data_IF_899753577972
#
_entry.id   IF_899753577972
#
_cell.length_a   1.000
_cell.length_b   1.000
_cell.length_c   1.000
_cell.angle_alpha   90.00
_cell.angle_beta   90.00
_cell.angle_gamma   90.00
#
_symmetry.space_group_name_H-M   'P 1'
#
loop_
_entity.id
_entity.type
_entity.pdbx_description
1 polymer ?
#
# COMPACT_ATOMS: atom_id res chain seq x y z
N UNK A 1 -10.32 12.11 52.25
CA UNK A 1 -10.26 11.14 51.29
C UNK A 1 -11.57 11.29 49.83
N UNK A 2 -12.80 12.00 50.27
CA UNK A 2 -13.48 12.45 49.30
C UNK A 2 -13.08 12.85 47.71
N UNK A 3 -12.19 14.37 48.27
CA UNK A 3 -11.84 14.99 47.29
C UNK A 3 -10.67 14.21 46.24
N UNK A 4 -10.07 13.12 47.03
CA UNK A 4 -8.74 12.83 46.09
C UNK A 4 -9.33 11.99 45.02
N UNK A 5 -10.54 11.26 45.10
CA UNK A 5 -11.48 10.80 44.26
C UNK A 5 -12.04 11.10 43.14
N UNK A 6 -11.98 12.27 43.07
CA UNK A 6 -12.81 13.24 42.30
C UNK A 6 -11.80 13.55 41.88
N UNK A 7 -10.38 13.98 41.91
CA UNK A 7 -9.21 14.20 40.78
C UNK A 7 -9.08 13.08 40.29
N UNK A 8 -8.90 11.54 40.78
CA UNK A 8 -8.21 10.20 40.03
C UNK A 8 -9.50 10.06 38.77
N UNK A 9 -10.94 10.24 39.08
CA UNK A 9 -12.17 10.43 38.20
C UNK A 9 -11.67 11.28 37.03
N UNK A 10 -11.22 12.52 37.48
CA UNK A 10 -11.14 13.56 36.11
C UNK A 10 -10.17 13.83 35.60
N UNK A 11 -8.70 12.97 36.33
CA UNK A 11 -7.73 12.52 35.04
C UNK A 11 -8.02 11.59 34.39
N UNK A 12 -8.85 10.34 35.08
CA UNK A 12 -8.79 9.39 33.77
C UNK A 12 -9.98 9.56 32.71
N UNK A 13 -11.05 10.77 33.08
CA UNK A 13 -11.40 11.09 32.02
C UNK A 13 -10.73 11.97 30.50
N UNK A 14 -10.01 12.47 31.14
CA UNK A 14 -8.93 13.34 30.37
C UNK A 14 -7.90 12.85 29.30
N UNK A 15 -7.69 11.24 29.18
CA UNK A 15 -7.09 10.29 28.89
C UNK A 15 -8.01 9.60 27.86
N UNK A 16 -8.73 9.08 27.47
CA UNK A 16 -10.27 9.13 26.98
C UNK A 16 -10.00 10.06 25.50
N UNK A 17 -9.27 9.20 24.79
CA UNK A 17 -8.49 10.02 23.60
C UNK A 17 -9.53 10.76 22.28
N UNK A 18 -9.38 12.50 22.01
CA UNK A 18 -10.13 12.69 20.90
C UNK A 18 -9.17 11.31 19.94
N UNK A 19 -9.83 11.30 19.66
CA UNK A 19 -10.24 10.78 18.22
C UNK A 19 -10.61 11.45 17.25
N UNK A 20 -9.34 12.24 17.08
CA UNK A 20 -9.72 13.12 15.91
C UNK A 20 -9.40 12.70 14.88
N UNK A 21 -10.75 13.04 14.12
CA UNK A 21 -11.07 12.17 12.51
C UNK A 21 -9.69 12.24 11.69
N UNK A 22 -8.87 11.29 11.92
CA UNK A 22 -8.03 11.55 11.16
C UNK A 22 -8.15 11.89 9.48
N UNK A 23 -7.62 12.62 8.94
CA UNK A 23 -8.00 13.30 7.23
C UNK A 23 -6.84 12.42 6.54
N UNK A 24 -7.09 11.70 5.59
CA UNK A 24 -6.41 10.89 4.57
C UNK A 24 -5.44 11.79 3.74
N UNK A 25 -3.91 11.66 4.17
CA UNK A 25 -3.29 12.85 3.14
C UNK A 25 -3.32 12.50 1.51
N UNK A 26 -3.53 13.31 1.04
CA UNK A 26 -3.94 12.66 -0.54
C UNK A 26 -2.78 13.71 -1.30
N UNK A 27 -1.93 13.05 -2.20
CA UNK A 27 -1.45 13.24 -3.27
C UNK A 27 -2.35 13.47 -4.53
N UNK A 28 -2.14 14.22 -5.08
CA UNK A 28 -2.36 14.57 -6.87
C UNK A 28 -1.49 14.31 -8.08
N UNK A 29 -0.37 14.40 -7.51
CA UNK A 29 0.72 14.57 -8.43
C UNK A 29 1.00 12.98 -8.75
N UNK A 30 0.98 12.81 -10.02
CA UNK A 30 1.02 11.37 -9.97
C UNK A 30 2.58 10.46 -10.12
N UNK A 31 3.75 11.31 -11.03
CA UNK A 31 4.75 11.38 -10.86
C UNK A 31 5.42 11.10 -9.68
N UNK A 32 5.24 12.19 -8.94
CA UNK A 32 6.09 12.44 -7.36
C UNK A 32 5.25 11.07 -6.58
N UNK A 33 3.83 10.84 -6.85
CA UNK A 33 3.24 9.97 -5.72
C UNK A 33 4.55 8.10 -6.01
N UNK A 34 4.53 8.50 -7.52
CA UNK A 34 5.40 7.42 -7.80
C UNK A 34 6.69 7.05 -7.36
N UNK A 35 7.12 8.55 -7.55
CA UNK A 35 8.37 8.44 -7.10
C UNK A 35 8.91 8.47 -5.81
N UNK A 36 7.92 9.08 -4.94
CA UNK A 36 7.93 8.33 -2.98
C UNK A 36 7.81 6.72 -2.89
N UNK A 37 6.87 6.58 -3.68
CA UNK A 37 6.69 4.72 -3.67
C UNK A 37 7.98 4.16 -3.98
N UNK A 38 8.61 3.93 -4.90
CA UNK A 38 9.55 3.94 -5.19
C UNK A 38 10.94 3.82 -4.13
N UNK A 39 10.85 5.20 -3.39
CA UNK A 39 12.09 5.41 -2.83
C UNK A 39 11.95 4.80 -1.23
N UNK A 40 10.73 5.27 -0.79
CA UNK A 40 9.87 4.61 0.52
C UNK A 40 9.87 3.12 0.64
N UNK A 41 9.56 1.92 -0.48
CA UNK A 41 9.06 0.95 -1.00
C UNK A 41 8.16 0.66 -0.14
N UNK A 42 7.30 2.05 -0.10
CA UNK A 42 5.74 1.76 0.03
C UNK A 42 4.77 1.59 -1.02
N UNK A 43 3.62 0.49 -0.91
CA UNK A 43 2.59 0.63 -2.07
C UNK A 43 1.77 1.94 -2.05
N UNK A 44 1.43 2.46 -3.20
CA UNK A 44 0.42 3.47 -3.87
C UNK A 44 -0.51 3.05 -3.77
N UNK A 45 -1.85 3.45 -3.20
CA UNK A 45 -2.62 3.29 -2.99
C UNK A 45 -3.12 4.59 -4.21
N UNK A 46 -4.11 4.04 -5.18
CA UNK A 46 -4.57 5.12 -6.15
C UNK A 46 -6.10 4.95 -6.49
N UNK A 47 -6.65 6.26 -5.91
CA UNK A 47 -8.02 6.53 -6.11
C UNK A 47 -8.63 7.49 -7.15
N UNK A 48 -8.92 7.34 -8.45
CA UNK A 48 -9.80 7.62 -9.58
C UNK A 48 -11.15 7.79 -8.83
N UNK A 49 -11.55 9.03 -9.15
CA UNK A 49 -12.39 9.56 -8.79
C UNK A 49 -13.33 10.76 -9.88
N UNK A 50 -13.98 11.27 -10.31
CA UNK A 50 -14.47 12.33 -10.73
C UNK A 50 -16.27 13.02 -9.78
N UNK A 51 -15.30 14.75 -10.32
CA UNK A 51 -16.93 15.71 -9.88
C UNK A 51 -18.09 15.25 -9.72
N UNK A 52 -18.51 14.27 -10.61
CA UNK A 52 -20.13 14.35 -10.85
C UNK A 52 -20.01 12.78 -10.58
N UNK A 53 -19.96 12.36 -9.55
CA UNK A 53 -19.89 11.05 -9.41
C UNK A 53 -20.70 10.52 -7.96
N UNK A 54 -21.77 10.05 -8.19
CA UNK A 54 -22.39 9.81 -7.13
C UNK A 54 -21.89 8.73 -6.06
N UNK A 55 -21.25 7.56 -7.00
CA UNK A 55 -20.75 6.40 -6.00
C UNK A 55 -19.50 7.33 -5.81
N UNK A 56 -18.85 7.77 -6.00
CA UNK A 56 -17.50 8.80 -5.59
C UNK A 56 -17.85 9.07 -4.19
N UNK A 57 -18.80 10.04 -4.35
CA UNK A 57 -19.22 10.60 -2.92
C UNK A 57 -20.13 9.47 -1.90
N UNK A 58 -20.17 8.30 -2.26
CA UNK A 58 -20.84 7.27 -1.85
C UNK A 58 -19.68 6.41 -1.00
N UNK A 59 -19.02 6.41 -1.64
CA UNK A 59 -17.27 5.46 -1.25
C UNK A 59 -16.32 6.29 -0.41
N UNK A 60 -16.32 7.51 -0.91
CA UNK A 60 -15.76 8.74 0.46
C UNK A 60 -16.62 8.66 1.53
N UNK A 61 -17.55 8.85 1.58
CA UNK A 61 -18.71 8.52 2.87
C UNK A 61 -18.60 7.56 3.82
N UNK A 62 -18.45 6.65 3.37
CA UNK A 62 -19.07 5.29 3.76
C UNK A 62 -17.22 4.05 3.88
N UNK A 63 -16.81 4.10 2.84
CA UNK A 63 -15.85 3.48 2.63
C UNK A 63 -14.68 3.70 3.05
N UNK A 64 -14.14 5.46 2.64
CA UNK A 64 -13.23 6.12 3.36
C UNK A 64 -12.98 6.56 4.44
N UNK A 65 -13.94 5.82 5.38
CA UNK A 65 -14.30 6.85 6.90
C UNK A 65 -14.50 5.41 7.94
N UNK A 66 -14.67 4.24 7.33
CA UNK A 66 -14.12 3.09 8.27
C UNK A 66 -12.57 2.97 8.56
N UNK A 67 -13.02 2.81 10.27
CA UNK A 67 -11.56 3.07 10.85
C UNK A 67 -10.52 1.98 10.42
N UNK A 68 -10.96 0.76 9.71
CA UNK A 68 -10.06 -0.20 9.53
C UNK A 68 -9.68 0.70 8.42
N UNK A 69 -10.27 0.58 7.58
CA UNK A 69 -9.66 1.17 6.18
C UNK A 69 -8.77 2.23 6.04
N UNK A 70 -8.95 2.96 7.10
CA UNK A 70 -8.31 4.73 7.02
C UNK A 70 -7.38 3.95 7.89
N UNK A 71 -6.95 3.38 8.96
CA UNK A 71 -5.53 2.56 9.81
C UNK A 71 -4.92 2.34 8.53
N UNK A 72 -5.46 0.92 7.91
CA UNK A 72 -4.77 0.65 6.72
C UNK A 72 -3.68 1.45 5.85
N UNK A 73 -4.40 2.27 5.09
CA UNK A 73 -4.30 3.40 4.24
C UNK A 73 -2.94 3.99 4.65
N UNK A 74 -3.16 4.73 6.13
CA UNK A 74 -2.73 5.49 6.60
C UNK A 74 -1.06 5.03 7.01
N UNK A 75 -1.35 3.86 7.34
CA UNK A 75 -0.26 3.01 7.96
C UNK A 75 1.18 2.91 6.95
N UNK A 76 0.37 2.22 5.63
CA UNK A 76 0.94 1.27 5.04
C UNK A 76 0.80 1.92 3.03
N UNK A 77 0.24 2.83 3.05
CA UNK A 77 -0.36 3.21 1.83
C UNK A 77 0.70 4.78 1.60
N UNK A 78 1.21 4.89 0.15
CA UNK A 78 1.33 6.82 -0.12
C UNK A 78 -0.40 6.25 -0.93
N UNK A 79 -1.09 7.82 -0.36
CA UNK A 79 -2.38 7.98 -1.07
C UNK A 79 -2.42 8.83 -1.98
N UNK A 80 -2.71 8.66 -3.34
CA UNK A 80 -3.21 9.11 -4.80
C UNK A 80 -4.18 9.45 -5.05
N UNK A 81 -5.10 10.45 -5.15
CA UNK A 81 -6.10 10.65 -5.62
C UNK A 81 -6.33 11.53 -6.74
N UNK A 82 -6.60 10.61 -8.09
CA UNK A 82 -6.86 11.36 -9.50
C UNK A 82 -8.04 11.70 -10.18
N UNK A 83 -8.22 12.60 -10.80
CA UNK A 83 -9.88 13.17 -11.09
C UNK A 83 -9.65 12.44 -12.61
N UNK A 84 -10.37 11.58 -12.74
CA UNK A 84 -10.49 10.66 -13.95
C UNK A 84 -10.69 11.44 -15.31
N UNK A 85 -11.81 12.83 -14.92
CA UNK A 85 -12.22 13.90 -15.94
C UNK A 85 -11.13 15.12 -16.49
N UNK A 86 -10.03 15.15 -15.52
CA UNK A 86 -8.95 15.88 -15.88
C UNK A 86 -7.68 14.93 -16.51
N UNK A 87 -7.47 14.39 -15.90
CA UNK A 87 -6.44 13.00 -16.16
C UNK A 87 -6.54 12.11 -17.14
N UNK A 88 -7.35 12.50 -18.29
CA UNK A 88 -7.35 11.48 -19.60
C UNK A 88 -6.62 10.46 -19.93
N UNK A 89 -5.61 10.79 -20.07
CA UNK A 89 -4.46 10.22 -20.17
C UNK A 89 -4.08 9.52 -19.37
N UNK A 90 -3.84 9.50 -18.22
CA UNK A 90 -3.59 8.79 -17.66
C UNK A 90 -5.01 7.44 -16.96
N UNK A 91 -5.82 7.88 -17.07
CA UNK A 91 -7.48 7.37 -16.81
C UNK A 91 -6.79 6.09 -18.11
N UNK A 92 -6.91 6.23 -19.58
CA UNK A 92 -6.93 5.43 -20.27
C UNK A 92 -5.49 4.75 -20.12
N UNK A 93 -4.48 5.34 -19.83
CA UNK A 93 -3.59 4.11 -19.21
C UNK A 93 -4.08 2.63 -18.17
N UNK A 94 -4.34 2.96 -17.27
CA UNK A 94 -5.42 2.30 -16.51
C UNK A 94 -6.24 1.76 -17.00
N UNK A 95 -6.80 2.06 -18.06
CA UNK A 95 -8.08 1.37 -18.70
C UNK A 95 -9.34 1.42 -18.22
N UNK A 96 -9.33 2.79 -16.87
CA UNK A 96 -10.21 2.55 -16.36
C UNK A 96 -12.00 2.93 -17.19
N UNK A 97 -13.10 2.40 -17.10
CA UNK A 97 -14.28 2.46 -17.80
C UNK A 97 -14.95 3.05 -16.83
N UNK A 98 -14.90 3.66 -15.73
CA UNK A 98 -16.08 4.84 -15.12
C UNK A 98 -14.84 5.02 -13.43
N UNK A 99 -15.72 5.57 -12.46
CA UNK A 99 -15.51 5.90 -11.14
C UNK A 99 -16.40 5.80 -10.15
N UNK A 100 -16.08 5.27 -9.21
CA UNK A 100 -14.98 5.62 -8.33
C UNK A 100 -14.06 4.17 -8.93
N UNK A 101 -12.72 3.98 -9.04
CA UNK A 101 -11.93 2.85 -9.31
C UNK A 101 -10.52 2.99 -8.55
N UNK A 102 -10.40 2.03 -7.89
CA UNK A 102 -9.02 1.68 -7.25
C UNK A 102 -7.87 1.08 -7.52
N UNK A 103 -6.60 1.23 -7.33
CA UNK A 103 -5.65 0.28 -7.69
C UNK A 103 -4.44 0.35 -6.65
N UNK A 104 -4.27 -1.09 -6.29
CA UNK A 104 -2.84 -0.75 -5.36
C UNK A 104 -1.37 -0.68 -6.76
N UNK A 105 -0.67 -0.13 -6.64
CA UNK A 105 0.62 -0.08 -7.44
C UNK A 105 1.88 -0.77 -6.16
N UNK A 106 2.48 -1.27 -6.64
CA UNK A 106 3.94 -1.70 -6.10
C UNK A 106 5.04 -1.12 -6.04
N UNK A 107 5.65 -0.67 -5.46
CA UNK A 107 7.12 0.08 -5.38
C UNK A 107 8.01 -0.29 -6.94
N UNK A 108 7.61 -1.95 -7.34
CA UNK A 108 8.45 -2.31 -8.49
C UNK A 108 7.61 -2.19 -9.96
N UNK A 109 6.47 -1.21 -9.74
CA UNK A 109 5.26 -0.87 -10.89
C UNK A 109 4.48 -1.92 -11.47
N UNK A 110 4.17 -3.13 -10.36
CA UNK A 110 3.19 -3.94 -10.21
C UNK A 110 2.10 -3.44 -10.34
N UNK A 111 1.34 -3.21 -10.48
CA UNK A 111 -0.49 -3.38 -10.54
C UNK A 111 -1.08 -4.43 -10.14
N UNK A 112 -2.20 -4.38 -8.39
CA UNK A 112 -3.12 -5.39 -8.33
C UNK A 112 -4.16 -5.20 -8.77
N UNK A 113 -4.30 -5.83 -10.13
CA UNK A 113 -5.63 -5.94 -11.34
C UNK A 113 -6.48 -7.38 -10.52
N UNK A 114 -7.13 -7.20 -11.98
CA UNK A 114 -8.07 -8.63 -12.11
C UNK A 114 -7.25 -9.57 -12.14
N UNK A 115 -6.20 -9.62 -13.01
CA UNK A 115 -4.99 -10.82 -12.84
C UNK A 115 -4.25 -11.66 -11.76
N UNK A 116 -4.28 -10.40 -10.47
CA UNK A 116 -3.63 -10.74 -9.47
C UNK A 116 -4.89 -11.33 -7.99
N UNK A 117 -5.72 -10.47 -8.13
CA UNK A 117 -7.05 -10.39 -7.53
C UNK A 117 -7.70 -10.40 -7.99
N UNK A 118 -8.37 -11.48 -8.11
CA UNK A 118 -9.83 -11.99 -8.58
C UNK A 118 -11.29 -11.22 -8.21
N UNK A 119 -11.29 -10.85 -7.43
CA UNK A 119 -12.14 -9.57 -6.72
C UNK A 119 -12.19 -8.35 -7.15
N UNK A 120 -11.23 -7.97 -7.66
CA UNK A 120 -10.82 -6.45 -7.96
C UNK A 120 -11.78 -6.67 -9.36
N UNK A 121 -12.72 -5.23 -9.36
CA UNK A 121 -13.15 -4.69 -9.69
C UNK A 121 -13.50 -2.84 -10.28
N UNK A 122 -13.69 -2.31 -11.34
CA UNK A 122 -14.11 -1.05 -10.99
C UNK A 122 -15.37 -0.85 -10.39
N UNK A 123 -15.66 0.49 -9.98
CA UNK A 123 -16.93 0.80 -9.21
C UNK A 123 -16.68 0.86 -7.87
N UNK A 124 -17.89 1.11 -7.13
CA UNK A 124 -17.96 0.66 -5.61
C UNK A 124 -17.58 0.03 -5.27
N UNK A 125 -16.19 -0.26 -4.17
CA UNK A 125 -16.06 -1.21 -2.98
C UNK A 125 -16.66 -0.85 -1.56
N UNK A 126 -17.10 -1.37 -1.30
CA UNK A 126 -17.29 -1.66 0.27
C UNK A 126 -16.26 -1.55 1.70
N UNK A 127 -16.16 -1.21 2.96
CA UNK A 127 -15.55 -1.60 3.59
C UNK A 127 -14.62 -2.48 3.26
N UNK A 128 -15.42 -4.11 3.61
CA UNK A 128 -15.08 -5.12 3.91
C UNK A 128 -14.30 -5.97 2.77
N UNK A 129 -14.58 -5.33 1.51
CA UNK A 129 -14.44 -5.40 0.29
C UNK A 129 -13.01 -5.10 -0.19
N UNK A 130 -12.86 -3.27 0.53
CA UNK A 130 -11.44 -2.96 0.16
C UNK A 130 -10.11 -3.19 1.54
N UNK A 131 -10.98 -3.54 2.93
CA UNK A 131 -10.01 -3.99 3.81
C UNK A 131 -9.40 -5.15 3.23
N UNK A 132 -10.23 -6.42 2.80
CA UNK A 132 -9.94 -7.38 2.25
C UNK A 132 -8.41 -7.22 0.65
N UNK A 133 -8.98 -6.32 -0.27
CA UNK A 133 -7.84 -6.18 -1.30
C UNK A 133 -6.91 -5.24 -0.97
N UNK A 134 -6.86 -4.26 0.58
CA UNK A 134 -5.35 -3.67 1.23
C UNK A 134 -4.81 -5.36 1.92
N UNK A 135 -4.91 -6.11 2.64
CA UNK A 135 -4.28 -6.93 2.97
C UNK A 135 -3.69 -7.95 1.99
N UNK A 136 -4.54 -8.47 0.94
CA UNK A 136 -4.22 -8.87 -0.17
C UNK A 136 -3.16 -8.19 -0.94
N UNK A 137 -2.98 -6.60 -1.26
CA UNK A 137 -1.70 -6.13 -1.75
C UNK A 137 -0.58 -5.83 -0.58
N UNK A 138 -0.99 -5.98 0.85
CA UNK A 138 0.16 -6.28 1.87
C UNK A 138 0.68 -7.42 1.67
N UNK A 139 0.32 -8.44 1.79
CA UNK A 139 0.78 -10.04 1.66
C UNK A 139 1.35 -10.29 0.53
N UNK A 140 0.59 -9.39 -0.87
CA UNK A 140 1.44 -9.94 -2.01
C UNK A 140 2.98 -9.13 -1.76
N UNK A 141 2.68 -7.63 -1.23
CA UNK A 141 4.29 -7.06 -1.01
C UNK A 141 5.21 -7.68 -0.14
N UNK A 142 4.87 -8.55 0.56
CA UNK A 142 5.80 -9.07 1.75
C UNK A 142 6.23 -10.26 1.10
N UNK A 143 4.98 -11.50 0.16
CA UNK A 143 5.92 -12.40 -0.44
C UNK A 143 7.10 -12.10 -1.51
N UNK A 144 7.02 -10.73 -2.24
CA UNK A 144 8.19 -10.34 -3.09
C UNK A 144 9.14 -10.11 -2.36
N UNK A 145 9.26 -9.49 -1.29
CA UNK A 145 10.65 -8.72 -0.67
C UNK A 145 10.97 -10.22 0.03
N UNK A 146 10.34 -11.63 0.00
CA UNK A 146 10.89 -12.76 0.60
C UNK A 146 11.23 -13.52 -0.35
N UNK A 147 10.94 -13.22 -1.38
CA UNK A 147 11.40 -14.37 -2.67
C UNK A 147 12.94 -13.30 -3.15
N UNK A 148 12.89 -12.06 -3.22
CA UNK A 148 14.05 -11.41 -3.82
C UNK A 148 14.97 -11.67 -2.96
N UNK A 149 14.98 -11.71 -1.12
CA UNK A 149 15.98 -12.42 -0.79
C UNK A 149 16.72 -13.24 -0.69
N UNK A 150 15.65 -14.38 -0.75
CA UNK A 150 16.22 -16.12 -1.11
C UNK A 150 16.64 -16.30 -2.46
N UNK A 151 16.51 -15.27 -3.62
CA UNK A 151 17.50 -15.01 -4.88
C UNK A 151 18.29 -14.31 -4.39
N UNK A 152 18.84 -13.54 -3.79
CA UNK A 152 20.08 -12.87 -3.99
C UNK A 152 20.82 -13.87 -2.69
N UNK A 153 20.59 -13.74 -1.53
CA UNK A 153 21.14 -15.34 -1.46
C UNK A 153 21.94 -16.43 -1.44
N UNK A 154 21.13 -16.86 -2.82
CA UNK A 154 21.00 -18.31 -3.39
C UNK A 154 22.30 -17.65 -4.82
N UNK A 155 22.16 -16.21 -5.28
CA UNK A 155 23.16 -15.84 -6.11
C UNK A 155 24.56 -15.64 -5.38
N UNK A 156 24.48 -14.98 -4.29
CA UNK A 156 25.64 -15.00 -3.26
C UNK A 156 27.06 -15.82 -2.76
N UNK A 157 25.67 -17.33 -2.62
CA UNK A 157 26.19 -18.64 -1.99
C UNK A 157 26.49 -19.76 -3.57
N UNK A 158 26.19 -19.55 -4.59
CA UNK A 158 26.80 -20.04 -5.92
C UNK A 158 28.33 -19.33 -5.90
N UNK A 159 28.17 -17.77 -5.83
CA UNK A 159 29.22 -17.14 -6.20
C UNK A 159 30.98 -17.44 -5.21
N UNK A 160 30.36 -18.20 -4.27
CA UNK A 160 31.08 -18.14 -2.70
C UNK A 160 31.64 -19.83 -3.01
N UNK A 161 30.55 -20.90 -3.54
CA UNK A 161 31.32 -22.03 -3.82
C UNK A 161 32.22 -22.09 -5.06
N UNK A 162 32.21 -21.07 -6.06
CA UNK A 162 32.93 -21.19 -6.92
C UNK A 162 34.27 -20.66 -7.15
N UNK A 163 34.36 -19.44 -5.94
CA UNK A 163 35.44 -18.75 -5.99
C UNK A 163 36.45 -19.53 -5.19
N UNK A 164 36.13 -20.84 -4.30
CA UNK A 164 36.77 -21.92 -3.31
C UNK A 164 37.30 -22.69 -4.14
N UNK A 165 35.96 -23.35 -5.00
CA UNK A 165 36.54 -24.64 -5.86
C UNK A 165 37.76 -23.69 -7.23
N UNK A 166 37.85 -22.27 -7.62
CA UNK A 166 38.74 -22.18 -7.89
C UNK A 166 39.98 -22.25 -7.64
N UNK A 167 40.47 -22.33 -6.40
CA UNK A 167 41.41 -21.71 -5.46
C UNK A 167 41.73 -23.26 -5.35
N UNK A 168 41.21 -23.95 -5.14
CA UNK A 168 41.26 -25.83 -5.32
C UNK A 168 42.02 -26.10 -6.95
N UNK A 169 41.83 -25.59 -7.66
CA UNK A 169 41.98 -25.96 -8.79
C UNK A 169 43.44 -25.56 -9.35
N UNK A 170 43.67 -23.90 -8.52
CA UNK A 170 45.35 -23.59 -8.95
C UNK A 170 46.63 -23.85 -8.17
N UNK A 171 46.20 -25.21 -6.79
CA UNK A 171 47.55 -25.83 -6.29
C UNK A 171 48.61 -26.61 -7.04
N UNK A 172 49.51 -25.82 -7.48
CA UNK A 172 50.53 -27.07 -7.97
C UNK A 172 50.55 -28.24 -7.38
N UNK A 173 50.34 -29.57 -7.96
CA UNK A 173 51.00 -30.87 -8.11
C UNK A 173 52.27 -30.56 -7.25
N UNK A 174 52.78 -30.18 -6.16
CA UNK A 174 54.10 -30.44 -6.19
C UNK A 174 54.58 -31.68 -5.44
N UNK A 175 54.80 -32.70 -6.15
CA UNK A 175 55.19 -34.16 -6.17
C UNK A 175 56.89 -33.97 -6.17
#
# INVERSE_FOLDING_TARGET
MKKIIGVLIAVLVLSAGLAWAQELFWMEDYDKAVELSEESGKPLFIYFYSETCFFCEKFERETLKDPEVVRLLEENFILLMINARKEIALARAYGIPGTPTVFVRMPDGTVIDYNLWENWHPGFMDAEELEKYLVFSLEYLESKKENKNVQEISASEEVQDRSEMSLLAALPLYL
#
